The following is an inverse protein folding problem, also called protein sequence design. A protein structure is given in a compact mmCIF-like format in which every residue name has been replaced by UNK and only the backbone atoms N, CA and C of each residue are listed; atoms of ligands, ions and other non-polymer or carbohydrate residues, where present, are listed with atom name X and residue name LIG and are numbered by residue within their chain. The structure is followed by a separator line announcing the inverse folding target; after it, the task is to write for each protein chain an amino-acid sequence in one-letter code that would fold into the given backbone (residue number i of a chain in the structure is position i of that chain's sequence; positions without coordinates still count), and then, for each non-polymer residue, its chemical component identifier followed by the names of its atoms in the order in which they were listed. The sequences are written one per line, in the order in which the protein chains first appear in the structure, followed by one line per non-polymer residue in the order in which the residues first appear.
data_IF_184090334343
#
_entry.id   IF_184090334343
#
_cell.length_a   1.000
_cell.length_b   1.000
_cell.length_c   1.000
_cell.angle_alpha   90.00
_cell.angle_beta   90.00
_cell.angle_gamma   90.00
#
_symmetry.space_group_name_H-M   'P 1'
#
loop_
_entity.id
_entity.type
_entity.pdbx_description
1 polymer ?
#
# COMPACT_ATOMS: atom_id res chain seq x y z
N UNK A 1 2.87 -13.44 -3.29
CA UNK A 1 1.91 -13.98 -2.75
C UNK A 1 1.52 -14.61 -4.03
N UNK A 2 0.25 -15.29 -3.66
CA UNK A 2 -0.58 -15.82 -5.04
C UNK A 2 -0.95 -15.24 -6.06
N UNK A 3 -1.43 -14.00 -5.30
CA UNK A 3 -2.26 -12.67 -6.29
C UNK A 3 -1.40 -11.66 -6.56
N UNK A 4 -0.55 -11.67 -5.97
CA UNK A 4 1.14 -10.89 -6.88
C UNK A 4 1.79 -11.44 -8.18
N UNK A 5 1.46 -13.01 -7.97
CA UNK A 5 2.22 -13.46 -9.22
C UNK A 5 0.71 -14.00 -10.49
N UNK A 6 -0.17 -13.58 -10.01
CA UNK A 6 -0.99 -12.93 -10.89
C UNK A 6 -1.45 -11.92 -11.59
N UNK A 7 -0.86 -11.01 -10.96
CA UNK A 7 -1.01 -9.13 -11.63
C UNK A 7 0.46 -9.32 -12.28
N UNK A 8 0.22 -8.85 -13.55
CA UNK A 8 1.24 -8.16 -14.27
C UNK A 8 1.91 -6.95 -14.01
N UNK A 9 0.69 -6.09 -13.95
CA UNK A 9 0.92 -4.39 -14.12
C UNK A 9 1.21 -3.63 -12.77
N UNK A 10 2.03 -3.58 -12.08
CA UNK A 10 2.14 -2.87 -10.45
C UNK A 10 2.25 -1.10 -10.97
N UNK A 11 1.50 -0.59 -10.65
CA UNK A 11 1.74 1.08 -9.70
C UNK A 11 2.52 1.45 -9.12
N UNK A 12 3.55 1.98 -9.23
CA UNK A 12 4.60 2.14 -8.36
C UNK A 12 4.53 3.65 -8.08
N UNK A 13 4.64 4.14 -6.88
CA UNK A 13 4.86 5.37 -6.30
C UNK A 13 5.98 5.51 -6.35
N UNK A 14 6.49 7.50 -6.66
CA UNK A 14 7.90 7.55 -6.47
C UNK A 14 8.72 7.46 -4.86
N UNK A 15 10.15 6.89 -5.23
CA UNK A 15 10.35 7.24 -3.71
C UNK A 15 10.37 5.70 -3.00
N UNK A 16 9.59 4.77 -3.97
CA UNK A 16 9.27 3.29 -3.39
C UNK A 16 10.65 2.36 -3.44
N UNK A 17 11.21 2.13 -2.74
CA UNK A 17 12.44 1.83 -2.88
C UNK A 17 12.94 0.33 -4.07
N UNK A 18 13.73 0.89 -4.79
CA UNK A 18 14.21 -0.10 -6.16
C UNK A 18 14.23 -1.41 -6.04
N UNK A 19 14.89 -1.96 -5.00
CA UNK A 19 15.53 -3.23 -4.73
C UNK A 19 14.19 -4.21 -4.39
N UNK A 20 12.75 -3.31 -3.82
CA UNK A 20 11.44 -4.25 -3.89
C UNK A 20 10.82 -4.19 -5.21
N UNK A 21 10.73 -2.65 -5.80
CA UNK A 21 10.32 -2.59 -7.03
C UNK A 21 11.07 -3.57 -8.52
N UNK A 22 12.21 -4.09 -8.25
CA UNK A 22 12.90 -5.01 -9.01
C UNK A 22 12.27 -6.18 -9.25
N UNK A 23 11.61 -6.73 -8.13
CA UNK A 23 10.78 -8.00 -8.14
C UNK A 23 9.45 -7.90 -8.66
N UNK A 24 8.86 -6.97 -9.40
CA UNK A 24 7.63 -6.88 -9.63
C UNK A 24 7.88 -7.27 -10.93
N UNK A 25 6.58 -7.94 -11.84
CA UNK A 25 6.80 -8.36 -13.18
C UNK A 25 6.83 -7.21 -14.49
N UNK A 26 5.95 -6.10 -14.06
CA UNK A 26 5.86 -5.11 -14.74
C UNK A 26 5.54 -3.46 -13.86
N UNK A 27 6.02 -2.42 -14.18
CA UNK A 27 6.32 -1.58 -13.19
C UNK A 27 5.51 0.24 -14.16
N UNK A 28 4.72 0.25 -13.52
CA UNK A 28 3.96 1.73 -14.60
C UNK A 28 4.12 2.96 -13.11
N UNK A 29 5.36 3.82 -13.65
CA UNK A 29 5.10 5.32 -13.08
C UNK A 29 3.78 5.92 -12.84
N UNK A 30 3.55 6.09 -11.09
CA UNK A 30 2.30 7.54 -11.20
C UNK A 30 3.16 8.92 -11.75
N UNK A 31 4.06 8.75 -12.30
CA UNK A 31 4.57 9.98 -12.99
C UNK A 31 4.83 10.28 -14.07
N UNK A 32 4.28 11.19 -14.96
CA UNK A 32 2.81 11.66 -14.84
C UNK A 32 2.05 11.27 -14.45
N UNK A 33 1.08 11.74 -13.16
CA UNK A 33 0.16 11.26 -12.81
C UNK A 33 -1.09 10.11 -13.46
N UNK A 34 -0.99 9.51 -13.14
CA UNK A 34 -2.00 8.39 -14.43
C UNK A 34 -3.41 9.07 -14.03
N UNK A 35 -4.41 9.45 -15.09
CA UNK A 35 -5.58 9.56 -14.45
C UNK A 35 -6.58 8.01 -14.02
N UNK A 36 -7.69 8.41 -13.78
CA UNK A 36 -8.52 7.12 -13.46
C UNK A 36 -8.79 6.19 -14.35
N UNK A 37 -9.11 6.26 -15.73
CA UNK A 37 -9.39 5.09 -16.46
C UNK A 37 -7.64 4.02 -16.40
N UNK A 38 -6.75 5.02 -16.39
CA UNK A 38 -5.08 3.78 -16.42
C UNK A 38 -4.83 3.36 -14.90
N UNK A 39 -5.37 3.71 -13.76
CA UNK A 39 -4.92 3.39 -12.51
C UNK A 39 -6.09 1.86 -12.87
N UNK A 40 -7.62 2.20 -12.91
CA UNK A 40 -7.92 0.71 -13.23
C UNK A 40 -7.74 -0.49 -13.97
N UNK A 41 -6.89 0.10 -14.79
CA UNK A 41 -6.47 -0.64 -16.03
C UNK A 41 -5.20 -1.28 -15.14
N UNK A 42 -4.71 -1.03 -14.12
CA UNK A 42 -3.40 -1.58 -13.30
C UNK A 42 -4.05 -2.85 -13.07
N UNK A 43 -2.96 -4.01 -12.87
CA UNK A 43 -3.40 -5.22 -12.09
C UNK A 43 -3.60 -4.83 -10.01
N UNK A 44 -2.91 -4.05 -10.07
CA UNK A 44 -2.56 -3.50 -8.85
C UNK A 44 -1.62 -2.64 -8.68
N UNK A 45 -1.24 -2.16 -7.36
CA UNK A 45 -0.23 -1.00 -6.66
C UNK A 45 0.25 -1.86 -5.87
N UNK A 46 1.86 -1.19 -5.26
CA UNK A 46 2.82 -1.30 -4.42
C UNK A 46 2.91 -0.12 -3.83
N UNK A 47 2.80 -0.06 -2.52
CA UNK A 47 3.04 1.20 -1.32
C UNK A 47 4.19 0.38 -0.09
N UNK A 48 4.74 1.48 -0.31
CA UNK A 48 5.35 1.52 1.54
C UNK A 48 4.39 2.16 2.64
N UNK A 49 3.99 2.28 3.94
CA UNK A 49 3.56 2.68 4.56
C UNK A 49 4.40 3.92 5.61
N UNK A 50 3.36 4.68 6.49
CA UNK A 50 3.98 5.99 7.18
C UNK A 50 4.15 4.93 8.93
N UNK A 51 3.20 4.10 9.28
CA UNK A 51 2.95 3.69 10.25
C UNK A 51 1.89 2.19 10.06
N UNK A 52 2.12 1.29 10.67
CA UNK A 52 1.24 -0.08 10.87
C UNK A 52 0.75 -0.27 12.03
N UNK A 53 -0.31 -0.77 12.15
CA UNK A 53 -1.22 -1.19 14.18
C UNK A 53 -1.26 -2.29 13.68
N UNK A 54 -0.70 -2.79 15.37
CA UNK A 54 -0.38 -4.69 15.62
C UNK A 54 -2.19 -4.72 15.52
N UNK A 55 -2.23 -4.27 16.73
CA UNK A 55 -3.93 -4.43 17.43
C UNK A 55 -5.11 -4.61 16.62
N UNK A 56 -4.79 -3.32 15.31
CA UNK A 56 -6.32 -3.83 14.24
C UNK A 56 -6.30 -4.19 13.37
N UNK A 57 -4.15 -3.85 12.83
CA UNK A 57 -4.22 -4.71 11.58
C UNK A 57 -4.32 -3.90 10.47
N UNK A 58 -4.09 -2.50 11.07
CA UNK A 58 -4.81 -1.39 9.79
C UNK A 58 -3.00 -0.45 9.92
N UNK A 59 -3.31 -0.43 8.43
CA UNK A 59 -1.81 0.51 7.57
C UNK A 59 -2.44 1.95 7.19
N UNK A 60 -1.62 3.20 7.45
CA UNK A 60 -1.57 4.37 7.66
C UNK A 60 -0.76 4.61 6.75
N UNK A 61 -1.11 5.21 5.41
CA UNK A 61 -0.30 5.95 4.64
C UNK A 61 -0.63 7.99 4.70
N UNK A 62 0.28 8.31 4.42
CA UNK A 62 0.48 10.01 5.10
C UNK A 62 1.08 10.70 3.49
N UNK A 63 1.02 9.99 2.48
CA UNK A 63 1.60 10.57 0.97
C UNK A 63 3.04 10.58 0.92
N UNK A 64 3.91 10.13 1.89
CA UNK A 64 5.01 9.89 1.99
C UNK A 64 5.99 8.86 0.65
N UNK A 65 7.23 9.24 0.90
CA UNK A 65 8.13 8.59 -0.13
C UNK A 65 7.59 6.82 -0.03
N UNK A 66 7.74 6.56 -1.62
CA UNK A 66 6.99 4.92 -1.51
C UNK A 66 5.33 5.15 -1.46
N UNK A 67 4.43 5.70 -1.05
CA UNK A 67 3.16 5.80 -0.54
C UNK A 67 2.44 6.39 -1.65
N UNK A 68 2.84 7.03 -2.16
CA UNK A 68 2.02 7.79 -3.36
C UNK A 68 0.83 8.72 -3.20
N UNK A 69 0.02 9.09 -4.24
CA UNK A 69 -1.53 10.04 -3.83
C UNK A 69 -2.55 9.22 -3.66
N UNK A 70 -3.63 9.84 -3.09
CA UNK A 70 -4.41 8.41 -2.33
C UNK A 70 -5.48 8.04 -3.44
N UNK A 71 -5.50 8.24 -4.51
CA UNK A 71 -6.16 7.55 -6.04
C UNK A 71 -5.01 6.51 -6.01
N UNK A 72 -3.94 6.70 -6.17
CA UNK A 72 -3.26 5.34 -6.73
C UNK A 72 -3.01 4.08 -5.78
N UNK A 73 -3.78 4.75 -4.29
CA UNK A 73 -4.49 3.35 -3.30
C UNK A 73 -5.65 2.93 -3.21
N UNK A 74 -6.57 3.21 -4.13
CA UNK A 74 -7.69 3.58 -3.50
C UNK A 74 -8.54 2.72 -5.31
N UNK A 75 -7.61 2.90 -6.53
CA UNK A 75 -8.45 3.20 -7.43
C UNK A 75 -8.33 1.40 -7.83
N UNK A 76 -6.76 0.67 -8.07
CA UNK A 76 -6.44 -0.48 -8.29
C UNK A 76 -7.39 -1.18 -7.55
N UNK A 77 -7.85 -2.38 -7.51
CA UNK A 77 -8.17 -3.44 -7.85
C UNK A 77 -7.59 -4.21 -6.12
N UNK A 78 -5.95 -4.32 -6.14
CA UNK A 78 -5.03 -4.99 -5.78
C UNK A 78 -4.21 -3.56 -5.30
N UNK A 79 -4.06 -4.41 -3.97
CA UNK A 79 -2.75 -3.72 -3.43
C UNK A 79 -1.72 -4.54 -2.32
N UNK A 80 -1.01 -4.34 -2.76
CA UNK A 80 0.51 -4.76 -2.14
C UNK A 80 1.07 -3.80 -1.13
N UNK A 81 1.17 -4.05 0.19
CA UNK A 81 1.71 -3.10 0.92
C UNK A 81 3.20 -3.83 1.30
N UNK A 82 4.02 -2.81 1.36
CA UNK A 82 5.45 -3.39 2.28
C UNK A 82 5.47 -2.70 3.69
N UNK A 83 5.43 -3.63 4.43
CA UNK A 83 5.77 -2.42 6.26
C UNK A 83 7.18 -3.28 6.34
N UNK A 84 7.68 -2.45 7.21
CA UNK A 84 8.87 -2.50 7.57
C UNK A 84 8.24 -2.68 9.43
N UNK A 85 9.13 -3.88 9.44
CA UNK A 85 9.21 -4.26 11.17
C UNK A 85 8.81 -3.36 12.22
N UNK A 86 10.07 -2.13 12.05
CA UNK A 86 10.00 -0.87 12.58
C UNK A 86 9.13 0.16 12.40
N UNK A 87 8.34 -0.06 11.75
CA UNK A 87 7.27 0.82 11.37
C UNK A 87 5.71 0.50 12.10
N UNK A 88 5.60 -1.29 12.93
CA UNK A 88 5.03 -1.67 13.09
C UNK A 88 4.73 -1.34 14.85
N UNK A 89 3.32 -0.60 15.29
CA UNK A 89 2.97 -0.06 16.84
C UNK A 89 2.27 -1.21 17.18
N UNK A 90 1.98 -1.15 18.59
CA UNK A 90 1.02 -2.13 19.37
C UNK A 90 -0.25 -1.62 19.18
N UNK A 91 -0.60 -0.38 19.42
CA UNK A 91 -2.37 0.11 19.10
C UNK A 91 -2.39 1.58 18.50
N UNK A 92 -3.50 1.98 18.44
CA UNK A 92 -3.79 3.22 17.85
C UNK A 92 -2.99 4.76 18.31
N UNK A 93 -2.88 4.82 19.95
CA UNK A 93 -2.58 6.22 20.18
C UNK A 93 -0.48 6.08 19.94
N UNK A 94 -0.31 5.22 19.59
CA UNK A 94 1.33 5.12 19.64
C UNK A 94 1.35 5.33 17.83
N UNK A 95 0.72 5.12 17.51
CA UNK A 95 0.27 5.58 15.84
C UNK A 95 0.47 6.93 15.39
N UNK A 96 -0.92 7.57 16.23
CA UNK A 96 -1.18 8.88 15.87
C UNK A 96 -0.13 9.71 16.44
N UNK A 97 0.70 9.28 17.55
CA UNK A 97 1.71 9.88 18.14
C UNK A 97 3.25 9.86 16.97
N UNK A 98 3.00 9.22 15.99
CA UNK A 98 4.10 9.33 15.07
C UNK A 98 3.38 9.85 13.80
N UNK A 99 2.00 10.24 13.31
CA UNK A 99 1.79 10.73 12.70
C UNK A 99 1.82 12.41 12.52
N UNK A 100 2.23 12.86 11.06
CA UNK A 100 2.03 14.61 11.38
C UNK A 100 0.07 14.78 10.39
N UNK A 101 -0.39 15.53 11.58
CA UNK A 101 -1.96 15.38 11.40
C UNK A 101 -2.32 16.29 9.69
N UNK A 102 -0.76 17.14 9.60
CA UNK A 102 -1.57 18.18 8.63
C UNK A 102 -1.26 17.34 7.22
N UNK A 103 -0.25 16.31 7.24
CA UNK A 103 -0.54 15.82 6.00
C UNK A 103 -1.99 14.75 5.62
N UNK A 104 -2.07 14.15 4.65
CA UNK A 104 -3.34 13.82 4.05
C UNK A 104 -2.80 12.24 4.75
N UNK A 105 -4.00 11.50 5.35
CA UNK A 105 -3.92 10.50 6.08
C UNK A 105 -5.08 9.64 5.36
N UNK A 106 -4.31 8.16 4.69
CA UNK A 106 -5.41 7.34 4.45
C UNK A 106 -4.96 5.91 5.05
N UNK A 107 -6.40 5.53 5.89
CA UNK A 107 -6.32 4.92 6.78
C UNK A 107 -6.44 3.13 6.27
N UNK A 108 -6.00 2.57 6.26
CA UNK A 108 -6.41 0.79 5.65
C UNK A 108 -6.44 -0.32 6.61
N UNK A 109 -8.03 -0.72 6.39
CA UNK A 109 -7.78 -1.71 7.68
C UNK A 109 -8.52 -2.99 7.33
N UNK A 110 -8.06 -3.60 6.33
CA UNK A 110 -8.32 -5.14 5.73
C UNK A 110 -8.81 -4.14 3.79
N UNK A 111 -8.50 -5.59 3.32
CA UNK A 111 -9.57 -5.04 1.82
C UNK A 111 -10.78 -4.07 1.86
N UNK A 112 -11.43 -3.81 1.04
CA UNK A 112 -12.57 -3.24 0.23
C UNK A 112 -13.52 -4.08 0.74
N UNK A 113 -15.09 -3.79 1.46
CA UNK A 113 -15.39 -5.26 1.63
C UNK A 113 -17.58 -4.32 0.40
N UNK A 114 -16.85 -3.23 0.22
CA UNK A 114 -18.00 -2.83 -0.31
C UNK A 114 -18.79 -3.63 -1.78
N UNK A 115 -18.38 -4.41 -2.24
CA UNK A 115 -18.98 -5.27 -3.27
C UNK A 115 -20.10 -6.15 -2.87
N UNK A 116 -19.73 -6.28 -1.89
CA UNK A 116 -21.04 -7.43 -0.97
C UNK A 116 -22.42 -6.85 -0.88
N UNK A 117 -22.72 -5.35 -0.67
CA UNK A 117 -23.27 -4.44 -0.53
C UNK A 117 -24.13 -3.79 -2.05
N UNK A 118 -23.11 -3.30 -2.95
CA UNK A 118 -23.59 -2.93 -4.27
C UNK A 118 -23.47 -3.83 -5.69
N UNK A 119 -24.37 -4.37 -6.18
CA UNK A 119 -24.43 -5.69 -7.39
C UNK A 119 -23.50 -4.61 -8.74
N UNK A 120 -23.01 -3.62 -8.40
CA UNK A 120 -22.98 -2.88 -9.23
C UNK A 120 -21.58 -1.44 -8.86
N UNK A 121 -19.97 -1.96 -9.08
CA UNK A 121 -19.02 -1.37 -8.73
C UNK A 121 -18.98 -0.02 -9.64
N UNK A 122 -18.83 0.88 -8.95
CA UNK A 122 -18.69 2.54 -9.63
C UNK A 122 -17.28 2.61 -9.18
N UNK A 123 -16.61 2.75 -10.28
CA UNK A 123 -15.25 2.79 -10.78
C UNK A 123 -14.57 3.90 -9.97
N UNK A 124 -13.39 3.44 -9.49
CA UNK A 124 -12.96 4.13 -8.03
C UNK A 124 -12.83 5.28 -6.83
N UNK A 125 -13.98 4.40 -6.19
CA UNK A 125 -14.41 4.84 -5.09
C UNK A 125 -14.43 4.27 -3.83
N UNK A 126 -13.88 3.00 -3.79
CA UNK A 126 -14.43 1.95 -2.56
C UNK A 126 -13.29 1.15 -2.23
N UNK A 127 -11.87 1.26 -3.20
CA UNK A 127 -10.62 0.77 -2.30
C UNK A 127 -10.38 -0.44 -2.76
N UNK A 128 -9.32 -1.19 -2.91
CA UNK A 128 -8.54 -2.41 -3.33
C UNK A 128 -9.67 -3.65 -2.51
N UNK A 129 -10.30 -4.78 -3.48
CA UNK A 129 -10.84 -5.73 -2.85
C UNK A 129 -9.90 -6.97 -2.23
N UNK A 130 -8.84 -6.85 -2.63
CA UNK A 130 -7.57 -7.38 -2.14
C UNK A 130 -6.38 -6.70 -1.67
N UNK A 131 -5.70 -7.13 -0.67
CA UNK A 131 -5.09 -6.42 0.27
C UNK A 131 -4.41 -7.39 0.51
N UNK A 132 -2.70 -7.60 0.32
CA UNK A 132 -1.78 -8.48 1.01
C UNK A 132 -0.71 -7.24 1.73
N UNK A 133 -0.77 -7.67 2.55
CA UNK A 133 1.15 -7.11 3.30
C UNK A 133 1.94 -7.93 3.46
N UNK A 134 3.50 -7.52 3.22
CA UNK A 134 4.60 -8.03 3.36
C UNK A 134 5.15 -7.37 4.61
N UNK A 135 5.50 -8.24 6.06
CA UNK A 135 6.09 -7.39 6.76
C UNK A 135 7.75 -7.92 6.21
N UNK A 136 8.26 -6.28 6.31
CA UNK A 136 10.29 -6.86 6.00
C UNK A 136 10.65 -7.23 7.19
N UNK A 137 11.60 -7.64 7.28
CA UNK A 137 12.43 -7.82 9.12
C UNK A 137 13.82 -7.37 8.61
N UNK A 138 14.36 -6.47 9.68
CA UNK A 138 16.03 -6.60 8.93
C UNK A 138 16.42 -7.73 9.96
N UNK A 139 17.13 -8.28 9.35
CA UNK A 139 18.03 -8.79 9.64
C UNK A 139 19.60 -8.39 10.20
N UNK A 140 19.88 -7.54 11.02
CA UNK A 140 21.31 -7.34 11.77
C UNK A 140 22.04 -8.42 11.73
N UNK A 141 22.97 -8.79 10.83
CA UNK A 141 23.29 -10.43 11.37
C UNK A 141 24.54 -9.92 12.17
N UNK A 142 24.37 -10.15 13.21
CA UNK A 142 25.37 -9.92 14.32
C UNK A 142 26.20 -10.82 14.14
N UNK A 143 27.36 -9.84 13.89
CA UNK A 143 28.84 -10.25 13.80
C UNK A 143 29.39 -10.96 15.14
N UNK A 144 29.38 -12.00 15.55
CA UNK A 144 30.64 -12.60 16.53
C UNK A 144 31.58 -11.94 16.30
N UNK A 145 32.60 -11.50 17.44
CA UNK A 145 33.81 -11.35 17.06
C UNK A 145 34.43 -13.11 16.63
#
# INVERSE_FOLDING_TARGET
TAAARRAGRFGVPEGFPEQWAALLPDRVADDPPLDVSALDALDGVVTTCAVAIAETGTIVLDAGPGQGRRALSLVPDYHLAVVRAEQIVAGVPDAVARLDPVRPLTWISGPSATSDIELNRVEGVHGPRTLDVIVVVSHEFGGRP
#
